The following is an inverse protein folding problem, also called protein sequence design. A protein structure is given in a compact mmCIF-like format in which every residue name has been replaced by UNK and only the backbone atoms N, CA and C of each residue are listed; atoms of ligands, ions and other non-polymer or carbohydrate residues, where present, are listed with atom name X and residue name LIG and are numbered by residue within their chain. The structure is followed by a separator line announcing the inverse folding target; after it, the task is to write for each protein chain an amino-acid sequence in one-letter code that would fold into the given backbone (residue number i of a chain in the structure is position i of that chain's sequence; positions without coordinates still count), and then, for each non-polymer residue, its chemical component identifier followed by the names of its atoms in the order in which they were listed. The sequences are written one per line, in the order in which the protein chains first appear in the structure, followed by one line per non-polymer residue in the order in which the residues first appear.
data_IF_079177084431
#
_entry.id   IF_079177084431
#
_cell.length_a   1.000
_cell.length_b   1.000
_cell.length_c   1.000
_cell.angle_alpha   90.00
_cell.angle_beta   90.00
_cell.angle_gamma   90.00
#
_symmetry.space_group_name_H-M   'P 1'
#
loop_
_entity.id
_entity.type
_entity.pdbx_description
1 polymer ?
#
# COMPACT_ATOMS: atom_id res chain seq x y z
N UNK A 1 27.46 3.03 -10.13
CA UNK A 1 27.61 2.65 -8.60
C UNK A 1 26.50 1.65 -7.99
N UNK A 2 26.88 0.75 -7.56
CA UNK A 2 25.90 0.26 -6.77
C UNK A 2 25.46 0.41 -5.66
N UNK A 3 24.26 0.81 -5.76
CA UNK A 3 23.64 0.64 -4.07
C UNK A 3 22.86 -0.46 -4.08
N UNK A 4 23.31 -1.39 -3.42
CA UNK A 4 22.40 -2.11 -2.18
C UNK A 4 22.06 -2.11 -1.54
N UNK A 5 20.85 -0.76 -1.57
CA UNK A 5 19.92 -1.00 -0.44
C UNK A 5 18.95 -1.62 -0.68
N UNK A 6 18.79 -2.43 0.93
CA UNK A 6 17.89 -3.42 1.19
C UNK A 6 16.50 -3.19 0.45
N UNK A 7 15.93 -3.81 -0.30
CA UNK A 7 14.40 -3.13 -1.01
C UNK A 7 13.58 -3.05 -0.11
N UNK A 8 13.17 -2.33 -0.01
CA UNK A 8 11.67 -1.47 0.96
C UNK A 8 10.75 -2.42 0.46
N UNK A 9 10.10 -3.45 1.05
CA UNK A 9 8.89 -4.52 1.22
C UNK A 9 7.57 -4.12 1.68
N UNK A 10 6.70 -4.26 0.88
CA UNK A 10 5.11 -4.36 1.30
C UNK A 10 4.40 -5.47 1.65
N UNK A 11 3.61 -5.58 2.54
CA UNK A 11 3.38 -7.21 3.17
C UNK A 11 1.68 -6.34 2.94
N UNK A 12 0.93 -7.58 2.69
CA UNK A 12 -0.69 -7.36 3.03
C UNK A 12 -0.93 -7.63 4.82
N UNK A 13 -1.49 -7.06 5.20
CA UNK A 13 -2.07 -7.43 6.58
C UNK A 13 -2.99 -8.49 6.87
N UNK A 14 -2.35 -9.54 7.48
CA UNK A 14 -3.60 -10.39 7.75
C UNK A 14 -3.93 -10.85 8.96
N UNK A 15 -5.29 -11.34 8.89
CA UNK A 15 -5.83 -10.97 10.01
C UNK A 15 -5.83 -12.32 11.20
N UNK A 16 -5.34 -12.10 12.09
CA UNK A 16 -4.32 -13.50 13.19
C UNK A 16 -5.98 -13.84 13.38
N UNK A 17 -6.79 -13.43 13.67
CA UNK A 17 -8.13 -14.49 13.88
C UNK A 17 -8.78 -15.09 12.85
N UNK A 18 -8.94 -14.78 11.56
CA UNK A 18 -9.39 -15.20 10.54
C UNK A 18 -8.38 -15.68 9.26
N UNK A 19 -7.48 -15.20 9.08
CA UNK A 19 -6.35 -15.44 8.22
C UNK A 19 -6.63 -14.61 7.09
N UNK A 20 -7.70 -13.63 6.95
CA UNK A 20 -7.93 -13.09 6.09
C UNK A 20 -7.00 -12.16 5.33
N UNK A 21 -7.18 -11.60 4.07
CA UNK A 21 -6.16 -10.45 3.97
C UNK A 21 -6.94 -9.09 3.22
N UNK A 22 -7.64 -8.63 4.29
CA UNK A 22 -8.54 -7.63 3.43
C UNK A 22 -8.41 -6.49 2.54
N UNK A 23 -6.96 -5.81 2.38
CA UNK A 23 -7.07 -5.20 1.13
C UNK A 23 -6.01 -6.01 0.13
N UNK A 24 -6.16 -7.17 0.16
CA UNK A 24 -5.47 -8.35 -0.62
C UNK A 24 -6.84 -8.84 -1.67
N UNK A 25 -7.57 -9.08 -0.94
CA UNK A 25 -9.01 -9.29 -1.38
C UNK A 25 -9.65 -8.46 -2.06
N UNK A 26 -9.50 -7.00 -1.54
CA UNK A 26 -10.56 -6.46 -2.01
C UNK A 26 -9.79 -6.01 -3.26
N UNK A 27 -8.59 -5.63 -3.35
CA UNK A 27 -7.94 -5.37 -4.49
C UNK A 27 -8.16 -6.72 -5.53
N UNK A 28 -7.59 -7.41 -5.47
CA UNK A 28 -7.94 -9.15 -6.46
C UNK A 28 -9.64 -8.79 -6.86
N UNK A 29 -10.87 -8.12 -6.44
CA UNK A 29 -11.90 -8.54 -6.81
C UNK A 29 -12.14 -6.66 -7.72
N UNK A 30 -11.21 -5.96 -7.78
CA UNK A 30 -11.31 -4.60 -8.96
C UNK A 30 -11.46 -5.12 -10.26
N UNK A 31 -11.72 -4.47 -11.25
CA UNK A 31 -11.69 -4.85 -12.75
C UNK A 31 -10.37 -4.43 -13.09
N UNK A 32 -9.79 -5.25 -13.62
CA UNK A 32 -8.58 -5.37 -14.47
C UNK A 32 -7.59 -3.76 -14.52
N UNK A 33 -8.14 -2.94 -14.92
CA UNK A 33 -7.63 -0.98 -15.24
C UNK A 33 -7.49 -0.78 -13.99
N UNK A 34 -8.42 -1.08 -12.74
CA UNK A 34 -8.42 -0.11 -11.39
C UNK A 34 -7.47 -0.96 -10.45
N UNK A 35 -7.43 -2.38 -10.84
CA UNK A 35 -6.49 -2.98 -10.11
C UNK A 35 -4.78 -2.65 -10.02
N UNK A 36 -4.78 -2.45 -11.75
CA UNK A 36 -3.12 -2.45 -12.07
C UNK A 36 -2.70 -0.64 -11.49
N UNK A 37 -3.92 0.20 -11.80
CA UNK A 37 -3.36 1.81 -11.17
C UNK A 37 -3.45 1.38 -9.43
N UNK A 38 -4.18 0.61 -8.66
CA UNK A 38 -4.06 0.07 -7.76
C UNK A 38 -2.44 -0.54 -7.16
N UNK A 39 -2.04 -1.30 -7.54
CA UNK A 39 -0.81 -2.46 -7.82
C UNK A 39 0.62 -0.98 -8.39
N UNK A 40 -0.19 -0.22 -9.33
CA UNK A 40 0.95 0.74 -9.74
C UNK A 40 1.46 2.10 -8.20
N UNK A 41 0.28 2.45 -7.88
CA UNK A 41 0.39 3.10 -6.80
C UNK A 41 1.56 2.73 -5.09
N UNK A 42 1.18 1.50 -5.28
CA UNK A 42 1.73 0.18 -4.05
C UNK A 42 2.58 0.42 -4.27
N UNK A 43 3.56 0.29 -5.85
CA UNK A 43 5.40 0.18 -6.48
C UNK A 43 5.24 1.45 -6.00
N UNK A 44 4.97 2.98 -6.66
CA UNK A 44 5.37 3.80 -6.34
C UNK A 44 5.78 4.64 -4.81
N UNK A 45 4.62 4.11 -3.58
CA UNK A 45 4.81 3.83 -2.25
C UNK A 45 5.65 3.16 -1.67
N UNK A 46 6.53 1.79 -2.24
CA UNK A 46 7.34 1.12 -2.19
C UNK A 46 8.52 1.77 -2.62
N UNK A 47 8.98 2.59 -3.63
CA UNK A 47 9.78 2.81 -4.32
C UNK A 47 10.01 4.31 -3.02
N UNK A 48 9.05 4.69 -2.52
CA UNK A 48 9.69 6.10 -1.75
C UNK A 48 9.34 5.88 -0.58
N UNK A 49 9.84 4.15 -0.17
CA UNK A 49 9.87 3.80 1.06
C UNK A 49 9.11 3.92 2.10
N UNK A 50 8.16 3.95 1.56
CA UNK A 50 6.69 3.79 2.43
C UNK A 50 6.14 5.44 2.85
N UNK A 51 6.60 6.67 2.63
CA UNK A 51 5.57 7.61 2.57
C UNK A 51 5.77 8.58 1.23
N UNK A 52 4.32 9.17 0.90
CA UNK A 52 4.25 9.87 0.05
C UNK A 52 3.47 11.26 0.50
N UNK A 53 3.88 12.42 0.05
CA UNK A 53 2.93 13.17 0.02
C UNK A 53 1.72 13.17 -0.18
N UNK A 54 0.72 14.61 -0.34
CA UNK A 54 -0.64 14.69 -0.66
C UNK A 54 -0.42 15.45 -2.04
N UNK A 55 -1.35 14.83 -3.11
CA UNK A 55 -2.77 14.45 -3.16
C UNK A 55 -2.60 12.82 -2.92
N UNK A 56 -1.40 12.03 -2.79
CA UNK A 56 -1.35 10.46 -3.18
C UNK A 56 -0.89 9.59 -1.79
N UNK A 57 -1.24 10.59 -0.86
CA UNK A 57 -1.16 9.74 0.60
C UNK A 57 -1.48 10.67 1.72
N UNK A 58 -2.46 10.56 2.34
CA UNK A 58 -2.80 11.66 3.77
C UNK A 58 -2.18 10.60 4.81
N UNK A 59 -1.61 11.67 6.32
CA UNK A 59 -2.03 10.49 7.56
C UNK A 59 -3.23 11.01 8.22
N UNK A 60 -3.54 9.84 8.77
CA UNK A 60 -5.06 9.75 9.24
C UNK A 60 -5.18 9.39 10.88
N UNK A 61 -4.31 8.85 11.46
CA UNK A 61 -4.37 8.84 13.06
C UNK A 61 -2.98 8.04 12.89
N UNK A 62 -2.03 8.36 14.28
CA UNK A 62 -1.62 7.55 14.42
C UNK A 62 -0.49 7.12 13.49
N UNK A 63 0.19 5.58 13.57
CA UNK A 63 0.81 5.53 12.37
C UNK A 63 -0.03 4.91 10.93
N UNK A 64 -1.77 5.06 11.08
CA UNK A 64 -2.23 4.85 9.89
C UNK A 64 -2.00 6.15 9.26
N UNK A 65 -1.67 5.54 7.27
CA UNK A 65 -1.91 6.42 6.31
C UNK A 65 -2.94 6.25 6.01
N UNK A 66 -3.64 6.61 4.23
CA UNK A 66 -4.67 6.07 3.41
C UNK A 66 -3.42 6.60 2.31
N UNK A 67 -3.35 5.43 1.19
CA UNK A 67 -3.24 5.85 -0.33
C UNK A 67 -4.83 6.45 -1.01
N UNK A 68 -4.06 6.97 -1.59
CA UNK A 68 -5.23 7.72 -2.72
C UNK A 68 -5.09 7.41 -3.94
N UNK A 69 -5.80 6.62 -4.13
CA UNK A 69 -5.61 5.96 -6.14
C UNK A 69 -7.60 6.30 -6.40
N UNK A 70 -7.57 7.51 -7.18
CA UNK A 70 -8.39 8.12 -8.13
C UNK A 70 -7.68 7.49 -9.51
N UNK A 71 -8.74 6.95 -10.07
CA UNK A 71 -9.23 6.42 -11.52
C UNK A 71 -10.70 6.56 -12.09
N UNK A 72 -10.78 7.33 -12.91
CA UNK A 72 -12.21 7.53 -13.33
C UNK A 72 -13.03 7.82 -12.80
N UNK A 73 -13.99 7.43 -12.47
CA UNK A 73 -15.07 8.14 -11.18
C UNK A 73 -14.96 7.07 -9.68
N UNK A 74 -14.11 6.34 -10.12
CA UNK A 74 -13.83 5.47 -8.82
C UNK A 74 -12.52 6.19 -7.59
N UNK A 75 -12.66 5.98 -6.59
CA UNK A 75 -12.01 6.27 -5.42
C UNK A 75 -11.58 5.48 -4.54
N UNK A 76 -10.31 5.11 -4.82
CA UNK A 76 -9.94 3.97 -3.72
C UNK A 76 -9.51 4.34 -2.47
N UNK A 77 -9.59 3.50 -1.74
CA UNK A 77 -8.25 4.03 -0.40
C UNK A 77 -7.75 2.94 -0.03
N UNK A 78 -6.52 2.63 0.44
CA UNK A 78 -6.22 1.81 1.33
C UNK A 78 -5.33 2.19 2.33
N UNK A 79 -5.74 2.01 3.00
CA UNK A 79 -4.98 1.87 4.44
C UNK A 79 -3.40 0.94 4.65
N UNK A 80 -2.21 2.04 5.02
CA UNK A 80 -1.16 1.35 5.25
C UNK A 80 -0.63 2.12 6.68
N UNK A 81 0.33 1.71 7.32
CA UNK A 81 1.31 1.97 8.08
C UNK A 81 2.58 1.61 8.29
N UNK A 82 3.90 1.95 7.97
CA UNK A 82 5.28 1.69 7.79
C UNK A 82 5.47 0.84 9.72
N UNK A 83 6.49 -0.64 9.26
CA UNK A 83 6.89 -0.66 10.86
C UNK A 83 8.08 -1.11 10.32
N UNK A 84 9.09 -1.18 11.51
CA UNK A 84 10.37 -2.02 11.15
C UNK A 84 10.77 -3.52 11.46
N UNK A 85 10.60 -3.84 10.20
CA UNK A 85 10.27 -5.83 10.58
C UNK A 85 11.65 -6.08 11.20
N UNK A 86 11.54 -6.67 12.71
CA UNK A 86 13.30 -7.07 13.45
C UNK A 86 12.89 -8.46 13.22
N UNK A 87 12.35 -9.23 12.34
CA UNK A 87 12.79 -10.50 12.12
C UNK A 87 13.65 -11.03 11.41
N UNK A 88 14.92 -10.41 10.95
CA UNK A 88 16.19 -10.49 10.39
C UNK A 88 17.49 -11.12 11.49
#
# INVERSE_FOLDING_TARGET
MIYNEEEYKVKYYINSQTGEEPALEFISKLDSKSMAKVEKYIQYLKFHRGYLDEPYSRHITGKIRELRVDFSHNHYRIFYFTFLDSNF
#
